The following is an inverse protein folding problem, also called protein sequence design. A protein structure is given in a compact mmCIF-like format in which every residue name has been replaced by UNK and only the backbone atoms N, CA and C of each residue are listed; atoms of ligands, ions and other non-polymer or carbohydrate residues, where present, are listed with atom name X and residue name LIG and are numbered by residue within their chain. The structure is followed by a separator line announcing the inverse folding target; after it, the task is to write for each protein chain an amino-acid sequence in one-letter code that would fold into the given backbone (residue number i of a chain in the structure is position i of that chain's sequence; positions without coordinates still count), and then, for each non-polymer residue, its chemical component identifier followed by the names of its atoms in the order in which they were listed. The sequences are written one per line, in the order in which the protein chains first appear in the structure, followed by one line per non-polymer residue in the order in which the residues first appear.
data_IF_136082522791
#
_entry.id   IF_136082522791
#
_cell.length_a   1.000
_cell.length_b   1.000
_cell.length_c   1.000
_cell.angle_alpha   90.00
_cell.angle_beta   90.00
_cell.angle_gamma   90.00
#
_symmetry.space_group_name_H-M   'P 1'
#
loop_
_entity.id
_entity.type
_entity.pdbx_description
1 polymer ?
#
# COMPACT_ATOMS: atom_id res chain seq x y z
N UNK A 1 -27.98 -13.35 -1.19
CA UNK A 1 -27.50 -11.55 -1.64
C UNK A 1 -27.24 -10.73 -0.24
N UNK A 2 -26.38 -10.95 0.57
CA UNK A 2 -25.54 -10.16 0.29
C UNK A 2 -23.75 -10.55 0.49
N UNK A 3 -23.23 -10.83 -0.07
CA UNK A 3 -21.35 -11.55 0.26
C UNK A 3 -20.77 -10.12 1.02
N UNK A 4 -20.80 -10.22 2.54
CA UNK A 4 -19.87 -8.68 2.58
C UNK A 4 -18.38 -9.75 2.67
N UNK A 5 -17.74 -9.70 1.47
CA UNK A 5 -16.06 -10.56 1.55
C UNK A 5 -15.36 -9.53 2.73
N UNK A 6 -15.27 -9.34 3.78
CA UNK A 6 -14.51 -8.67 4.53
C UNK A 6 -12.87 -8.53 4.13
N UNK A 7 -13.06 -7.31 3.35
CA UNK A 7 -11.41 -6.61 3.50
C UNK A 7 -10.22 -7.49 3.96
N UNK A 8 -9.95 -7.63 2.59
CA UNK A 8 -8.26 -8.14 2.66
C UNK A 8 -7.56 -7.23 2.85
N UNK A 9 -7.62 -6.67 4.10
CA UNK A 9 -7.00 -5.79 4.53
C UNK A 9 -5.43 -6.21 4.75
N UNK A 10 -4.76 -6.37 2.92
CA UNK A 10 -2.76 -6.35 3.13
C UNK A 10 -2.43 -5.47 3.37
N UNK A 11 -1.78 -5.81 4.76
CA UNK A 11 -1.10 -4.99 5.38
C UNK A 11 0.37 -5.09 4.95
N UNK A 12 0.87 -4.34 3.69
CA UNK A 12 2.32 -4.70 3.32
C UNK A 12 3.32 -3.42 3.77
N UNK A 13 4.08 -3.91 3.98
CA UNK A 13 5.70 -3.23 3.76
C UNK A 13 5.77 -2.31 2.23
N UNK A 14 6.40 -1.58 2.53
CA UNK A 14 6.98 -0.68 1.44
C UNK A 14 7.65 -1.73 0.07
N UNK A 15 8.48 -2.42 0.40
CA UNK A 15 9.01 -3.39 0.22
C UNK A 15 8.21 -4.80 -0.69
N UNK A 16 7.39 -5.21 0.26
CA UNK A 16 5.93 -6.26 -0.18
C UNK A 16 5.22 -5.14 -1.38
N UNK A 17 5.21 -4.22 -1.12
CA UNK A 17 4.10 -3.11 -2.31
C UNK A 17 4.80 -2.97 -3.78
N UNK A 18 6.31 -2.62 -3.51
CA UNK A 18 6.80 -2.63 -4.12
C UNK A 18 6.98 -3.76 -5.20
N UNK A 19 7.30 -5.30 -4.69
CA UNK A 19 7.20 -6.25 -5.42
C UNK A 19 6.20 -6.53 -6.11
N UNK A 20 4.70 -6.07 -5.49
CA UNK A 20 3.74 -6.01 -6.13
C UNK A 20 3.56 -5.27 -7.69
N UNK A 21 3.88 -3.96 -7.70
CA UNK A 21 3.27 -3.33 -8.34
C UNK A 21 5.36 -2.99 -8.83
N UNK A 22 5.60 -4.17 -9.31
CA UNK A 22 7.08 -4.28 -9.66
C UNK A 22 8.12 -2.85 -9.98
N UNK A 23 7.91 -2.05 -8.91
CA UNK A 23 8.58 -0.67 -8.80
C UNK A 23 9.62 -0.51 -7.95
N UNK A 24 10.67 0.28 -8.07
CA UNK A 24 11.25 -0.02 -7.00
C UNK A 24 10.85 0.48 -5.52
N UNK A 25 11.29 0.29 -4.06
CA UNK A 25 10.54 1.00 -3.23
C UNK A 25 10.90 2.21 -2.48
N UNK A 26 11.69 2.65 -3.23
CA UNK A 26 11.78 4.05 -3.04
C UNK A 26 10.37 4.87 -4.07
N UNK A 27 10.45 4.52 -5.08
CA UNK A 27 8.66 4.65 -5.73
C UNK A 27 7.73 4.91 -4.58
N UNK A 28 7.13 3.61 -4.25
CA UNK A 28 6.27 3.49 -3.11
C UNK A 28 6.52 4.60 -2.02
N UNK A 29 7.72 4.94 -1.38
CA UNK A 29 8.07 5.82 0.04
C UNK A 29 7.65 7.43 -0.44
N UNK A 30 8.03 7.25 -2.10
CA UNK A 30 7.72 8.46 -2.79
C UNK A 30 6.20 8.80 -2.96
N UNK A 31 5.29 7.93 -3.28
CA UNK A 31 3.95 8.11 -3.30
C UNK A 31 3.60 8.06 -1.65
N UNK A 32 3.71 7.81 -0.60
CA UNK A 32 3.51 7.66 0.51
C UNK A 32 3.68 9.34 1.40
N UNK A 33 4.86 10.02 0.87
CA UNK A 33 5.13 11.12 1.27
C UNK A 33 4.50 12.07 0.13
N UNK A 34 4.70 12.00 -1.29
CA UNK A 34 3.35 13.03 -1.90
C UNK A 34 1.77 13.08 -1.93
N UNK A 35 1.08 11.95 -1.55
CA UNK A 35 -0.19 11.79 -1.28
C UNK A 35 -0.55 11.43 0.23
N UNK A 36 0.35 11.14 1.23
CA UNK A 36 0.02 11.36 2.67
C UNK A 36 -0.42 9.89 2.82
N UNK A 37 -0.33 9.51 1.94
CA UNK A 37 -0.98 7.67 2.95
C UNK A 37 -0.30 7.49 4.30
N UNK A 38 -1.47 7.07 5.22
CA UNK A 38 -1.49 6.64 6.44
C UNK A 38 -1.00 5.46 6.75
N UNK A 39 0.07 5.15 7.87
CA UNK A 39 0.46 4.04 8.39
C UNK A 39 -0.44 3.37 8.72
N UNK A 40 -0.78 2.67 8.76
CA UNK A 40 -2.17 1.40 9.30
C UNK A 40 -1.06 0.44 10.55
N UNK A 41 -0.24 0.38 10.65
CA UNK A 41 0.58 -0.03 11.56
C UNK A 41 2.25 -0.31 11.45
N UNK A 42 3.00 -0.21 12.22
CA UNK A 42 4.23 -0.58 12.67
C UNK A 42 4.82 -2.31 12.32
N UNK A 43 5.08 -3.27 11.88
CA UNK A 43 5.99 -3.78 11.83
C UNK A 43 7.59 -4.14 12.39
N UNK A 44 8.23 -3.97 13.38
CA UNK A 44 9.52 -3.75 13.91
C UNK A 44 9.71 -2.36 13.43
N UNK A 45 10.17 -2.14 12.49
CA UNK A 45 10.92 -0.55 11.83
C UNK A 45 10.97 -0.43 10.37
N UNK A 46 9.41 -1.25 10.05
CA UNK A 46 9.03 -0.46 8.80
C UNK A 46 7.70 -0.15 8.95
N UNK A 47 7.23 0.75 8.37
CA UNK A 47 5.66 1.20 8.18
C UNK A 47 4.76 0.01 7.62
N UNK A 48 3.48 -0.49 7.59
CA UNK A 48 2.66 -0.97 6.80
C UNK A 48 1.47 0.34 6.27
N UNK A 49 1.26 -0.54 5.34
CA UNK A 49 0.58 0.39 4.48
C UNK A 49 -0.68 -0.54 4.42
N UNK A 50 -2.13 -0.10 4.08
CA UNK A 50 -3.00 -0.61 3.21
C UNK A 50 -2.39 -1.06 1.83
N UNK A 51 -2.87 -2.25 1.10
CA UNK A 51 -2.49 -2.51 -0.48
C UNK A 51 -3.61 -1.33 -1.38
N UNK A 52 -4.72 -1.36 -0.44
CA UNK A 52 -5.81 -0.80 -1.31
C UNK A 52 -4.98 1.22 -1.42
N UNK A 53 -4.73 1.62 -0.32
CA UNK A 53 -3.89 2.89 -0.43
C UNK A 53 -3.28 3.48 -1.11
N UNK A 54 -2.54 2.13 -1.40
CA UNK A 54 -1.20 2.51 -2.97
C UNK A 54 -1.85 1.49 -4.35
N UNK A 55 -2.70 1.13 -4.34
CA UNK A 55 -3.47 0.58 -5.74
C UNK A 55 -3.72 2.02 -6.07
N UNK A 56 -4.68 2.88 -5.55
CA UNK A 56 -4.84 4.00 -5.97
C UNK A 56 -3.30 5.15 -6.47
N UNK A 57 -2.43 4.47 -6.00
CA UNK A 57 -1.25 5.60 -6.40
C UNK A 57 -0.50 5.06 -7.75
N UNK A 58 -1.07 3.63 -8.24
CA UNK A 58 -0.02 3.29 -8.99
C UNK A 58 -0.49 4.35 -10.49
N UNK A 59 0.64 4.72 -11.39
CA UNK A 59 0.25 5.14 -12.75
C UNK A 59 -0.96 4.32 -13.73
N UNK A 60 -1.93 4.15 -13.67
CA UNK A 60 -2.72 3.28 -14.54
C UNK A 60 -3.85 3.28 -13.75
N UNK A 61 -4.28 3.48 -12.52
CA UNK A 61 -5.47 3.47 -11.54
C UNK A 61 -5.74 5.16 -11.58
N UNK A 62 -6.85 5.73 -12.17
CA UNK A 62 -7.69 6.56 -13.10
C UNK A 62 -6.99 7.88 -14.06
#
# INVERSE_FOLDING_TARGET
MTTVEGQHLTLVDAYAAAHYFGVAPATVRQWVRRYGVKERGREKRRALYALEDLLDLTPGGN
#
